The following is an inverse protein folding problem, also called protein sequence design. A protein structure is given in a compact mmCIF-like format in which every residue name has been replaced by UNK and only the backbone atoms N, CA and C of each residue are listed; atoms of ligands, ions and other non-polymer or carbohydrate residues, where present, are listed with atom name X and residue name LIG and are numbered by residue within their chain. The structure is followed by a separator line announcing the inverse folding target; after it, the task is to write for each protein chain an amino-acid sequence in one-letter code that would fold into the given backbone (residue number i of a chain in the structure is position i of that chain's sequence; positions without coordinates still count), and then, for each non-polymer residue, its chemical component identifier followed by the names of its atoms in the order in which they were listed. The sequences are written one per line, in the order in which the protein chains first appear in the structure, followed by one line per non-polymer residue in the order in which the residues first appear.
data_IF_970063356555
#
_entry.id   IF_970063356555
#
_cell.length_a   1.000
_cell.length_b   1.000
_cell.length_c   1.000
_cell.angle_alpha   90.00
_cell.angle_beta   90.00
_cell.angle_gamma   90.00
#
_symmetry.space_group_name_H-M   'P 1'
#
loop_
_entity.id
_entity.type
_entity.pdbx_description
1 polymer ?
#
# COMPACT_ATOMS: atom_id res chain seq x y z
N UNK A 1 24.97 32.28 25.86
CA UNK A 1 24.56 32.01 23.83
C UNK A 1 24.33 30.53 23.91
N UNK A 2 23.14 30.09 23.82
CA UNK A 2 22.92 28.76 23.43
C UNK A 2 23.87 28.38 22.24
N UNK A 3 24.46 27.23 22.67
CA UNK A 3 25.14 26.64 21.14
C UNK A 3 24.44 25.58 19.94
N UNK A 4 23.49 26.80 18.83
CA UNK A 4 22.81 26.28 17.80
C UNK A 4 23.79 25.29 17.08
N UNK A 5 24.99 24.65 17.09
CA UNK A 5 25.72 24.30 16.16
C UNK A 5 25.22 22.92 16.62
N UNK A 6 25.36 22.63 17.81
CA UNK A 6 25.29 21.31 18.29
C UNK A 6 24.10 20.69 18.25
N UNK A 7 22.73 21.32 18.06
CA UNK A 7 21.77 21.59 17.82
C UNK A 7 21.12 20.50 16.26
N UNK A 8 22.07 21.37 15.33
CA UNK A 8 22.01 21.08 14.08
C UNK A 8 22.18 19.99 13.50
N UNK A 9 23.82 19.83 14.51
CA UNK A 9 24.13 18.51 13.89
C UNK A 9 23.90 17.36 14.58
N UNK A 10 22.83 17.88 16.03
CA UNK A 10 22.09 16.63 16.42
C UNK A 10 20.79 16.30 15.52
N UNK A 11 20.51 17.11 14.77
CA UNK A 11 19.33 17.20 14.01
C UNK A 11 19.21 16.72 12.66
N UNK A 12 20.54 16.58 12.07
CA UNK A 12 20.99 16.02 10.72
C UNK A 12 21.48 14.99 11.03
N UNK A 13 21.96 14.38 12.45
CA UNK A 13 22.43 13.16 12.05
C UNK A 13 21.32 12.14 12.44
N UNK A 14 20.23 12.58 13.25
CA UNK A 14 18.53 11.67 12.90
C UNK A 14 18.31 11.82 11.95
N UNK A 15 18.00 12.92 11.23
CA UNK A 15 17.54 12.94 9.83
C UNK A 15 18.01 11.86 9.04
N UNK A 16 19.26 12.14 8.83
CA UNK A 16 20.02 11.11 8.32
C UNK A 16 19.93 9.59 8.33
N UNK A 17 19.75 9.02 10.11
CA UNK A 17 19.73 7.64 10.51
C UNK A 17 17.92 7.52 10.06
N UNK A 18 17.49 8.61 10.45
CA UNK A 18 15.92 8.52 10.05
C UNK A 18 15.63 7.49 8.28
N UNK A 19 16.51 8.94 7.50
CA UNK A 19 16.04 8.42 6.38
C UNK A 19 16.86 7.36 5.78
N UNK A 20 18.16 6.64 6.52
CA UNK A 20 18.23 5.22 5.87
C UNK A 20 17.31 4.24 6.36
N UNK A 21 16.90 4.00 7.42
CA UNK A 21 15.54 3.40 8.32
C UNK A 21 14.69 3.48 7.23
N UNK A 22 14.50 4.33 6.87
CA UNK A 22 12.95 4.50 5.63
C UNK A 22 13.47 3.52 4.59
N UNK A 23 14.68 4.07 3.36
CA UNK A 23 14.97 3.46 2.87
C UNK A 23 14.70 1.87 2.76
N UNK A 24 15.60 1.32 4.14
CA UNK A 24 15.67 -0.08 4.13
C UNK A 24 14.35 -0.92 4.84
N UNK A 25 13.75 -0.17 4.86
CA UNK A 25 12.19 -0.93 5.81
C UNK A 25 11.63 -0.94 4.11
N UNK A 26 11.55 0.06 3.04
CA UNK A 26 10.70 0.19 1.69
C UNK A 26 11.37 -1.08 0.67
N UNK A 27 13.22 -1.35 0.90
CA UNK A 27 13.81 -2.51 0.50
C UNK A 27 13.25 -3.88 0.71
N UNK A 28 13.16 -4.23 2.14
CA UNK A 28 12.30 -4.88 2.87
C UNK A 28 10.84 -5.60 2.31
N UNK A 29 9.98 -4.45 1.96
CA UNK A 29 9.00 -4.69 1.32
C UNK A 29 8.91 -4.67 0.35
N UNK A 30 9.80 -4.25 -0.75
CA UNK A 30 10.31 -4.53 -1.93
C UNK A 30 10.20 -6.09 -1.92
N UNK A 31 11.51 -6.83 -1.38
CA UNK A 31 11.98 -7.67 -1.29
C UNK A 31 10.81 -8.91 -0.83
N UNK A 32 10.00 -8.55 -0.09
CA UNK A 32 8.42 -9.08 0.52
C UNK A 32 7.76 -9.41 -1.02
N UNK A 33 7.62 -8.24 -1.69
CA UNK A 33 6.71 -8.56 -2.72
C UNK A 33 7.00 -9.49 -3.88
N UNK A 34 8.74 -9.20 -3.84
CA UNK A 34 9.11 -10.33 -5.09
C UNK A 34 9.02 -11.61 -4.26
N UNK A 35 9.18 -11.92 -3.27
CA UNK A 35 9.35 -13.10 -2.40
C UNK A 35 7.85 -13.78 -2.65
N UNK A 36 6.91 -13.01 -3.04
CA UNK A 36 5.62 -13.83 -2.33
C UNK A 36 5.45 -14.17 -3.96
N UNK A 37 5.67 -13.03 -4.99
CA UNK A 37 5.47 -13.59 -6.70
C UNK A 37 6.41 -15.26 -6.55
N UNK A 38 7.17 -14.88 -6.31
CA UNK A 38 8.44 -16.42 -6.82
C UNK A 38 7.88 -17.42 -5.71
N UNK A 39 7.73 -17.57 -4.35
CA UNK A 39 7.12 -18.76 -3.40
C UNK A 39 5.93 -18.60 -2.92
N UNK A 40 4.99 -17.33 -3.36
CA UNK A 40 3.65 -17.55 -2.78
C UNK A 40 4.11 -16.85 -0.67
N UNK A 41 3.02 -17.09 -0.60
CA UNK A 41 2.58 -16.71 1.07
C UNK A 41 3.05 -17.58 1.82
N UNK A 42 2.65 -18.80 1.27
CA UNK A 42 3.18 -19.81 2.04
C UNK A 42 4.89 -20.12 2.15
N UNK A 43 5.42 -20.39 0.70
CA UNK A 43 6.76 -20.37 0.48
C UNK A 43 7.64 -19.08 0.80
N UNK A 44 7.31 -17.67 0.95
CA UNK A 44 7.80 -17.02 1.78
C UNK A 44 7.81 -16.86 3.22
N UNK A 45 9.71 -16.95 3.11
CA UNK A 45 10.26 -17.09 4.24
C UNK A 45 11.35 -15.77 4.70
N UNK A 46 11.53 -15.65 6.18
CA UNK A 46 12.34 -14.76 6.82
C UNK A 46 13.41 -14.79 5.73
N UNK A 47 14.01 -15.69 5.12
CA UNK A 47 15.40 -15.82 4.88
C UNK A 47 15.08 -16.01 3.29
N UNK A 48 13.80 -16.27 2.52
CA UNK A 48 14.06 -16.01 0.87
C UNK A 48 13.55 -14.15 1.22
N UNK A 49 13.53 -13.69 1.70
CA UNK A 49 13.02 -12.00 1.78
C UNK A 49 14.31 -11.62 2.67
N UNK A 50 15.08 -11.95 3.18
CA UNK A 50 16.30 -11.28 3.90
C UNK A 50 17.41 -11.23 2.66
N UNK A 51 17.81 -13.07 1.43
CA UNK A 51 18.57 -12.89 0.71
C UNK A 51 18.05 -11.73 -0.60
N UNK A 52 16.53 -11.86 -0.72
CA UNK A 52 15.86 -10.57 -1.62
C UNK A 52 16.32 -9.78 -1.43
N UNK A 53 16.29 -9.43 -0.04
CA UNK A 53 16.80 -7.67 0.14
C UNK A 53 18.53 -7.74 0.40
N UNK A 54 19.17 -8.76 0.37
CA UNK A 54 20.31 -8.75 0.50
C UNK A 54 20.86 -8.02 2.13
N UNK A 55 19.95 -8.52 3.05
CA UNK A 55 20.01 -8.02 4.14
C UNK A 55 20.25 -9.12 5.16
N UNK A 56 20.64 -9.07 6.22
CA UNK A 56 20.41 -10.32 7.54
C UNK A 56 19.08 -10.32 7.89
N UNK A 57 18.79 -11.57 8.25
CA UNK A 57 17.38 -12.21 8.83
C UNK A 57 17.06 -11.17 10.17
N UNK A 58 18.20 -10.98 10.74
CA UNK A 58 17.69 -10.06 12.28
C UNK A 58 17.24 -8.66 11.95
N UNK A 59 17.63 -8.16 10.73
CA UNK A 59 17.17 -6.85 10.38
C UNK A 59 15.50 -7.04 10.04
N UNK A 60 14.43 -7.68 9.87
CA UNK A 60 13.58 -7.83 10.03
C UNK A 60 12.55 -8.08 11.01
N UNK A 61 13.35 -9.03 12.04
CA UNK A 61 12.48 -8.86 13.26
C UNK A 61 12.82 -7.52 13.94
N UNK A 62 13.61 -6.97 13.94
CA UNK A 62 14.24 -5.16 14.44
C UNK A 62 13.18 -4.07 13.49
N UNK A 63 12.56 -4.40 12.61
CA UNK A 63 12.13 -3.26 12.11
C UNK A 63 10.55 -3.57 12.15
N UNK A 64 10.48 -4.62 11.58
CA UNK A 64 8.88 -5.37 11.74
C UNK A 64 8.25 -6.66 13.20
N UNK A 65 9.19 -6.75 13.22
CA UNK A 65 9.01 -7.93 14.75
C UNK A 65 8.86 -9.72 14.47
N UNK A 66 8.41 -9.84 13.40
CA UNK A 66 8.09 -10.93 12.68
C UNK A 66 7.58 -11.14 11.15
N UNK A 67 7.82 -12.13 10.84
CA UNK A 67 7.38 -12.35 9.01
C UNK A 67 5.94 -11.85 9.01
N UNK A 68 5.23 -12.01 9.90
CA UNK A 68 3.99 -11.50 9.90
C UNK A 68 3.84 -10.10 10.00
N UNK A 69 4.38 -9.56 11.07
CA UNK A 69 4.44 -8.16 10.95
C UNK A 69 5.43 -7.54 9.87
N UNK A 70 6.09 -7.99 8.89
CA UNK A 70 6.67 -7.71 7.38
C UNK A 70 5.41 -7.54 6.78
N UNK A 71 4.83 -8.77 6.25
CA UNK A 71 3.83 -8.57 5.33
C UNK A 71 2.61 -8.16 5.93
N UNK A 72 2.07 -7.72 6.90
CA UNK A 72 1.18 -6.66 7.38
C UNK A 72 1.62 -5.09 6.63
N UNK A 73 2.51 -5.06 7.10
CA UNK A 73 3.53 -3.78 6.20
C UNK A 73 3.69 -4.03 4.91
N UNK A 74 3.94 -4.62 4.42
CA UNK A 74 3.70 -4.78 3.14
C UNK A 74 2.52 -5.10 2.20
N UNK A 75 1.35 -5.62 2.96
CA UNK A 75 0.29 -4.93 2.61
C UNK A 75 -0.23 -3.67 2.59
N UNK A 76 0.02 -3.28 3.76
CA UNK A 76 -0.60 -1.74 3.97
C UNK A 76 0.10 -0.46 2.93
N UNK A 77 1.15 -1.09 2.61
CA UNK A 77 2.16 -0.49 1.50
C UNK A 77 1.53 -0.33 0.05
N UNK A 78 0.93 -1.53 -0.07
CA UNK A 78 0.41 -1.26 -1.47
C UNK A 78 -0.87 -0.87 -1.52
N UNK A 79 -2.09 -0.83 -0.66
CA UNK A 79 -3.17 -0.61 0.00
C UNK A 79 -2.72 1.16 -0.50
N UNK A 80 -1.91 1.53 0.47
CA UNK A 80 -1.51 3.43 0.08
C UNK A 80 -1.17 3.56 -1.64
N UNK A 81 -0.30 2.81 -1.74
CA UNK A 81 0.02 3.02 -3.29
C UNK A 81 -1.92 3.08 -4.04
N UNK A 82 -2.26 2.32 -3.51
CA UNK A 82 -3.16 2.26 -4.57
C UNK A 82 -4.22 3.65 -4.41
N UNK A 83 -3.92 4.18 -3.22
CA UNK A 83 -4.59 5.57 -2.86
C UNK A 83 -3.96 6.72 -3.22
N UNK A 84 -2.38 6.75 -3.29
CA UNK A 84 -1.83 7.70 -3.96
C UNK A 84 -1.95 7.70 -5.34
N UNK A 85 -2.13 6.62 -5.84
CA UNK A 85 -2.26 6.47 -7.66
C UNK A 85 -3.49 7.45 -8.10
N UNK A 86 -4.90 7.27 -7.21
CA UNK A 86 -5.69 8.41 -7.71
C UNK A 86 -5.90 9.79 -7.17
N UNK A 87 -4.75 9.72 -5.79
CA UNK A 87 -4.20 11.31 -5.64
C UNK A 87 -3.64 11.88 -6.80
N UNK A 88 -2.86 10.92 -7.07
CA UNK A 88 -1.91 11.76 -8.03
C UNK A 88 -2.60 11.84 -9.29
N UNK A 89 -3.66 10.82 -10.18
CA UNK A 89 -4.24 10.94 -11.31
C UNK A 89 -5.03 12.20 -11.16
N UNK A 90 -5.98 12.52 -9.70
CA UNK A 90 -6.60 13.89 -9.90
C UNK A 90 -5.73 15.18 -9.86
N UNK A 91 -4.38 15.26 -8.83
CA UNK A 91 -4.20 16.32 -9.10
C UNK A 91 -2.88 16.49 -10.31
N UNK A 92 -2.79 15.88 -11.07
CA UNK A 92 -2.51 15.76 -12.30
C UNK A 92 -3.75 16.01 -13.33
N UNK A 93 -4.74 16.17 -13.03
CA UNK A 93 -6.07 16.51 -14.18
C UNK A 93 -5.59 18.02 -14.71
N UNK A 94 -5.73 18.71 -15.31
CA UNK A 94 -5.84 19.22 -16.19
C UNK A 94 -7.69 19.94 -16.74
N UNK A 95 -8.27 18.77 -16.45
CA UNK A 95 -9.38 19.17 -16.58
C UNK A 95 -10.28 19.39 -15.40
N UNK A 96 -11.19 19.93 -15.46
CA UNK A 96 -12.49 20.02 -14.44
C UNK A 96 -12.96 18.88 -13.90
N UNK A 97 -12.51 18.44 -12.40
CA UNK A 97 -12.76 16.75 -12.10
C UNK A 97 -14.25 16.78 -12.03
N UNK A 98 -15.08 16.32 -13.28
CA UNK A 98 -16.24 15.82 -13.10
C UNK A 98 -16.81 14.75 -12.18
N UNK A 99 -17.54 14.46 -11.64
CA UNK A 99 -18.07 13.35 -11.01
C UNK A 99 -18.33 11.93 -11.77
N UNK A 100 -17.69 12.18 -12.69
CA UNK A 100 -17.60 10.56 -13.93
C UNK A 100 -16.58 10.33 -14.01
N UNK A 101 -15.61 11.78 -14.43
CA UNK A 101 -14.24 11.16 -14.36
C UNK A 101 -13.49 10.79 -13.24
N UNK A 102 -14.27 10.67 -12.53
CA UNK A 102 -13.89 10.75 -11.02
C UNK A 102 -14.31 9.37 -10.67
N UNK A 103 -14.97 8.96 -10.96
CA UNK A 103 -15.44 7.47 -10.93
C UNK A 103 -14.52 6.56 -11.90
N UNK A 104 -14.38 7.10 -12.86
CA UNK A 104 -13.07 6.56 -13.79
C UNK A 104 -11.72 6.17 -13.56
N UNK A 105 -11.22 7.45 -12.90
CA UNK A 105 -9.94 7.48 -12.71
C UNK A 105 -10.07 6.59 -11.29
N UNK A 106 -10.77 6.53 -10.38
CA UNK A 106 -11.31 5.41 -9.55
C UNK A 106 -11.05 3.97 -10.04
N UNK A 107 -11.32 3.51 -11.02
CA UNK A 107 -11.91 2.21 -11.59
C UNK A 107 -9.91 2.24 -12.14
N UNK A 108 -9.65 3.33 -13.40
CA UNK A 108 -8.49 2.73 -13.83
C UNK A 108 -7.31 2.91 -12.69
N UNK A 109 -7.11 3.20 -11.48
CA UNK A 109 -6.66 3.22 -10.72
C UNK A 109 -6.45 1.58 -10.16
N UNK A 110 -7.48 0.91 -9.46
CA UNK A 110 -7.77 -0.16 -8.98
C UNK A 110 -7.16 -1.22 -10.20
N UNK A 111 -7.45 -1.14 -11.56
CA UNK A 111 -7.16 -1.70 -12.50
C UNK A 111 -5.65 -1.91 -13.12
N UNK A 112 -5.19 -0.53 -13.04
CA UNK A 112 -4.04 -0.30 -13.19
C UNK A 112 -2.75 -1.07 -12.56
N UNK A 113 -2.83 -1.34 -11.68
CA UNK A 113 -1.95 -2.14 -11.05
C UNK A 113 -1.84 -3.58 -10.98
N UNK A 114 -2.95 -4.07 -11.60
CA UNK A 114 -3.29 -5.55 -12.54
C UNK A 114 -2.52 -5.30 -13.89
N UNK A 115 -2.52 -4.72 -14.51
CA UNK A 115 -2.00 -4.63 -15.89
C UNK A 115 -0.87 -4.33 -15.93
N UNK A 116 -0.20 -3.53 -14.79
CA UNK A 116 1.16 -2.94 -14.97
C UNK A 116 2.74 -4.35 -14.22
N UNK A 117 1.95 -4.87 -13.69
CA UNK A 117 3.31 -6.66 -13.58
C UNK A 117 2.10 -7.85 -12.97
N UNK A 118 2.49 -8.74 -13.73
CA UNK A 118 1.83 -10.33 -13.03
C UNK A 118 2.57 -10.40 -11.61
N UNK A 119 3.45 -9.51 -11.28
CA UNK A 119 4.08 -10.21 -9.90
C UNK A 119 3.08 -9.55 -8.46
N UNK A 120 2.34 -7.78 -9.12
CA UNK A 120 1.73 -7.28 -8.33
C UNK A 120 0.28 -8.22 -7.96
N UNK A 121 -0.12 -8.45 -9.35
CA UNK A 121 -1.44 -9.32 -9.53
C UNK A 121 -1.39 -10.64 -8.86
N UNK A 122 -0.50 -11.27 -8.66
CA UNK A 122 -0.38 -12.86 -7.74
C UNK A 122 -0.07 -12.22 -6.23
N UNK A 123 0.55 -10.83 -5.89
CA UNK A 123 0.68 -10.61 -4.81
C UNK A 123 -0.79 -10.55 -4.37
N UNK A 124 -1.91 -9.67 -5.02
CA UNK A 124 -3.07 -8.85 -4.74
C UNK A 124 -3.66 -10.82 -4.77
N UNK A 125 -3.98 -11.45 -5.49
CA UNK A 125 -4.98 -12.74 -5.49
C UNK A 125 -4.17 -13.20 -3.87
N UNK A 126 -2.89 -13.58 -3.90
CA UNK A 126 -2.50 -14.30 -2.61
C UNK A 126 -2.90 -13.62 -1.37
N UNK A 127 -2.67 -12.35 -1.27
CA UNK A 127 -3.31 -11.88 -0.40
C UNK A 127 -4.69 -11.47 0.27
N UNK A 128 -5.94 -11.74 -1.18
CA UNK A 128 -7.32 -12.10 -0.65
C UNK A 128 -7.56 -13.31 -0.07
N UNK A 129 -6.94 -14.43 -0.91
CA UNK A 129 -6.55 -15.86 -0.33
C UNK A 129 -6.72 -15.79 0.92
N UNK A 130 -5.85 -15.19 1.55
CA UNK A 130 -4.93 -15.67 2.73
C UNK A 130 -6.49 -14.25 3.56
N UNK A 131 -6.65 -13.28 3.35
CA UNK A 131 -7.57 -12.62 3.89
C UNK A 131 -8.83 -13.32 4.68
N UNK A 132 -9.24 -14.73 3.91
CA UNK A 132 -10.42 -15.51 4.36
C UNK A 132 -10.00 -16.42 5.81
N UNK A 133 -8.39 -16.44 5.95
CA UNK A 133 -7.94 -16.98 6.69
C UNK A 133 -7.40 -16.03 8.12
N UNK A 134 -7.16 -15.24 7.94
CA UNK A 134 -6.04 -14.40 8.80
C UNK A 134 -6.81 -12.83 9.29
N UNK A 135 -7.48 -12.71 10.79
CA UNK A 135 -8.13 -12.15 10.67
C UNK A 135 -7.21 -10.78 10.97
N UNK A 136 -5.94 -10.51 10.75
CA UNK A 136 -5.28 -9.09 10.76
C UNK A 136 -5.31 -8.31 9.17
N UNK A 137 -5.02 -9.44 8.14
CA UNK A 137 -5.62 -9.16 6.74
C UNK A 137 -6.65 -9.24 6.44
N UNK A 138 -7.40 -9.77 6.68
CA UNK A 138 -9.00 -9.41 6.60
C UNK A 138 -9.54 -8.33 7.42
N UNK A 139 -9.11 -7.59 8.59
CA UNK A 139 -9.09 -5.96 8.87
C UNK A 139 -8.72 -4.86 7.87
N UNK A 140 -7.57 -5.43 7.01
CA UNK A 140 -6.93 -4.83 6.00
C UNK A 140 -7.74 -4.38 4.70
N UNK A 141 -7.79 -5.67 4.52
CA UNK A 141 -8.71 -5.70 3.23
C UNK A 141 -10.19 -5.05 3.52
N UNK A 142 -10.89 -5.34 4.84
CA UNK A 142 -12.29 -4.35 5.14
C UNK A 142 -11.92 -3.10 4.62
N UNK A 143 -10.84 -2.14 5.42
CA UNK A 143 -10.88 -0.71 5.56
C UNK A 143 -10.56 -0.49 4.10
N UNK A 144 -9.94 -1.21 3.42
CA UNK A 144 -9.56 -0.95 1.61
C UNK A 144 -10.86 -0.93 0.65
N UNK A 145 -11.76 -2.14 0.99
CA UNK A 145 -13.25 -2.27 0.45
C UNK A 145 -14.22 -1.29 1.11
N UNK A 146 -13.76 -1.21 2.20
CA UNK A 146 -15.05 0.17 2.84
C UNK A 146 -14.23 2.01 1.86
N UNK A 147 -13.10 1.36 2.03
CA UNK A 147 -12.97 3.04 1.28
C UNK A 147 -13.35 3.28 -0.44
N UNK A 148 -12.72 2.20 -0.69
CA UNK A 148 -13.22 2.03 -2.29
C UNK A 148 -14.87 2.22 -2.53
N UNK A 149 -15.78 1.49 -1.60
CA UNK A 149 -17.01 2.02 -1.72
C UNK A 149 -17.83 3.16 -1.80
N UNK A 150 -17.01 3.66 -0.44
CA UNK A 150 -17.51 5.11 -0.17
C UNK A 150 -17.03 6.21 -0.74
N UNK A 151 -15.69 6.02 -1.77
CA UNK A 151 -15.02 6.92 -2.83
C UNK A 151 -16.31 6.82 -4.15
N UNK A 152 -16.34 5.25 -4.60
CA UNK A 152 -17.38 4.90 -5.48
C UNK A 152 -18.60 5.73 -5.27
N UNK A 153 -19.23 5.66 -4.19
CA UNK A 153 -20.90 6.09 -3.75
C UNK A 153 -20.69 7.29 -3.85
N UNK A 154 -20.00 8.11 -3.49
CA UNK A 154 -19.39 9.60 -2.99
C UNK A 154 -19.89 10.41 -4.86
N UNK A 155 -18.73 9.98 -6.00
CA UNK A 155 -19.08 10.38 -6.75
C UNK A 155 -20.55 9.91 -7.42
N UNK A 156 -20.73 8.61 -7.58
CA UNK A 156 -22.12 7.82 -8.26
C UNK A 156 -23.35 8.78 -7.64
N UNK A 157 -23.57 9.06 -6.53
CA UNK A 157 -24.59 10.02 -5.82
C UNK A 157 -24.45 11.44 -6.45
N UNK A 158 -23.55 11.98 -7.07
CA UNK A 158 -23.79 13.37 -7.82
C UNK A 158 -24.28 12.70 -9.38
N UNK A 159 -24.10 11.84 -9.90
CA UNK A 159 -24.27 11.38 -11.25
C UNK A 159 -25.70 11.04 -11.66
N UNK A 160 -26.05 10.35 -10.66
CA UNK A 160 -27.71 9.62 -10.25
C UNK A 160 -28.43 10.63 -9.67
N UNK A 161 -29.11 11.67 -10.78
CA UNK A 161 -30.29 12.79 -10.52
C UNK A 161 -31.63 12.23 -10.46
N UNK A 162 -31.56 11.11 -10.30
CA UNK A 162 -33.44 10.52 -10.06
C UNK A 162 -33.16 9.95 -8.78
N UNK A 163 -33.09 9.99 -7.99
CA UNK A 163 -33.69 9.85 -6.57
C UNK A 163 -34.59 8.15 -6.40
N UNK A 164 -35.55 7.92 -7.03
CA UNK A 164 -36.24 6.47 -7.13
C UNK A 164 -35.62 5.36 -7.53
N UNK A 165 -34.22 5.81 -7.79
CA UNK A 165 -33.37 4.10 -8.11
C UNK A 165 -32.74 3.93 -7.48
N UNK A 166 -32.01 4.55 -6.21
CA UNK A 166 -30.94 4.60 -5.33
C UNK A 166 -31.51 3.98 -4.24
N UNK A 167 -32.60 3.52 -3.85
CA UNK A 167 -33.38 3.17 -2.46
C UNK A 167 -33.00 1.40 -2.51
N UNK A 168 -33.01 0.97 -4.07
CA UNK A 168 -33.50 -0.41 -4.05
C UNK A 168 -32.03 -1.20 -4.46
N UNK A 169 -31.08 -1.05 -3.90
CA UNK A 169 -29.59 -1.42 -4.83
C UNK A 169 -28.73 -1.50 -3.33
#
# INVERSE_FOLDING_TARGET
MLDYSLIERSIKSIMARVGTEKLRKQELIEATIKSIENHGFQGTTIMTISRQANMSAGIISHYFGSKQGLILATIRHLLEQLKQGLLQQISACEQTLTPELRLQMIVDTNFACFQQSTSITRTWLCFWAQALHDPELARLQSVNSKRLQRNLLYSYKQVITDKAQATTA
#
